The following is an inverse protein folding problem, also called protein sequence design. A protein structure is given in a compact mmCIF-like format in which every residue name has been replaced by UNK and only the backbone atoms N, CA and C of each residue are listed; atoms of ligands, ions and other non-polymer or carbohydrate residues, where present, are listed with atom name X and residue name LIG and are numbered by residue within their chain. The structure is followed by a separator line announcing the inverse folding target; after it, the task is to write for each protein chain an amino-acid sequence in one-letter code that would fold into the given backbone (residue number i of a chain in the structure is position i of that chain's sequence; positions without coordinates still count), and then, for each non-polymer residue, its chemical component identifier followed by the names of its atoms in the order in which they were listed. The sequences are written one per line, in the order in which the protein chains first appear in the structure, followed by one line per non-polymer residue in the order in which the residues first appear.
data_IF_960782532635
#
_entry.id   IF_960782532635
#
_cell.length_a   1.000
_cell.length_b   1.000
_cell.length_c   1.000
_cell.angle_alpha   90.00
_cell.angle_beta   90.00
_cell.angle_gamma   90.00
#
_symmetry.space_group_name_H-M   'P 1'
#
loop_
_entity.id
_entity.type
_entity.pdbx_description
1 polymer ?
#
# COMPACT_ATOMS: atom_id res chain seq x y z
N UNK A 1 6.79 -17.73 8.06
CA UNK A 1 5.85 -16.65 7.02
C UNK A 1 6.66 -15.10 6.85
N UNK A 2 7.60 -15.29 5.27
CA UNK A 2 8.34 -13.77 5.65
C UNK A 2 7.08 -12.68 5.26
N UNK A 3 7.08 -11.81 6.59
CA UNK A 3 6.52 -10.36 6.44
C UNK A 3 7.29 -9.83 5.52
N UNK A 4 6.75 -9.51 4.46
CA UNK A 4 7.38 -8.66 3.51
C UNK A 4 8.10 -7.74 3.77
N UNK A 5 9.35 -6.99 3.32
CA UNK A 5 9.62 -5.95 3.66
C UNK A 5 9.11 -4.56 3.67
N UNK A 6 7.86 -4.47 2.82
CA UNK A 6 7.35 -3.33 2.60
C UNK A 6 5.32 -3.62 3.52
N UNK A 7 5.71 -5.02 4.35
CA UNK A 7 4.38 -4.44 5.44
C UNK A 7 3.35 -5.56 4.56
N UNK A 8 1.95 -5.48 4.89
CA UNK A 8 0.85 -6.33 4.12
C UNK A 8 0.42 -6.37 3.00
N UNK A 9 0.61 -7.46 2.57
CA UNK A 9 0.27 -7.90 1.11
C UNK A 9 -1.18 -7.48 0.89
N UNK A 10 -2.05 -6.90 0.15
CA UNK A 10 -2.97 -6.73 -0.16
C UNK A 10 -3.86 -7.18 -1.11
N UNK A 11 -3.02 -7.69 -2.47
CA UNK A 11 -3.58 -8.11 -3.28
C UNK A 11 -2.23 -7.39 -4.60
N UNK A 12 -2.79 -7.77 -5.84
CA UNK A 12 -2.48 -7.69 -6.92
C UNK A 12 -2.82 -6.93 -7.83
N UNK A 13 -2.57 -5.79 -8.78
CA UNK A 13 -2.54 -4.59 -9.62
C UNK A 13 -2.19 -5.41 -11.08
N UNK A 14 -3.54 -5.43 -11.75
CA UNK A 14 -2.87 -5.76 -13.25
C UNK A 14 -3.36 -4.63 -14.28
N UNK A 15 -2.67 -4.75 -15.56
CA UNK A 15 -3.57 -3.32 -16.38
C UNK A 15 -2.10 -4.02 -17.47
N UNK A 16 -3.27 -5.17 -18.50
CA UNK A 16 -2.21 -5.51 -19.95
C UNK A 16 -1.07 -6.29 -19.33
N UNK A 17 0.76 -5.89 -20.21
CA UNK A 17 1.33 -6.68 -19.40
C UNK A 17 1.74 -6.38 -18.25
N UNK A 18 1.31 -4.95 -17.55
CA UNK A 18 2.03 -4.51 -15.68
C UNK A 18 0.94 -4.95 -14.99
N UNK A 19 1.76 -5.97 -14.28
CA UNK A 19 1.21 -6.74 -12.75
C UNK A 19 2.09 -5.98 -11.70
N UNK A 20 1.76 -5.52 -10.76
CA UNK A 20 2.24 -4.76 -9.22
C UNK A 20 1.77 -5.64 -8.15
N UNK A 21 2.43 -6.38 -6.79
CA UNK A 21 1.87 -6.92 -6.06
C UNK A 21 1.96 -5.72 -4.81
N UNK A 22 0.66 -5.13 -4.47
CA UNK A 22 0.44 -4.22 -3.73
C UNK A 22 0.54 -4.54 -1.94
N UNK A 23 1.21 -3.40 -1.70
CA UNK A 23 1.63 -3.95 -0.24
C UNK A 23 1.00 -2.24 0.67
N UNK A 24 0.31 -2.56 2.18
CA UNK A 24 0.22 -1.75 3.02
C UNK A 24 1.31 -1.69 4.24
N UNK A 25 1.82 -1.07 4.02
CA UNK A 25 2.93 -0.65 5.28
C UNK A 25 2.16 0.69 6.69
N UNK A 26 2.42 0.09 7.92
CA UNK A 26 1.75 0.88 8.86
C UNK A 26 2.99 1.00 9.71
N UNK A 27 2.66 2.50 10.00
CA UNK A 27 3.71 2.99 10.88
C UNK A 27 3.02 3.24 12.30
N UNK A 28 3.40 2.84 13.57
CA UNK A 28 2.70 3.51 14.77
C UNK A 28 2.93 5.28 14.81
N UNK A 29 2.42 6.36 15.59
CA UNK A 29 2.61 7.63 15.49
C UNK A 29 2.14 7.67 16.80
N UNK A 30 3.06 7.95 17.98
CA UNK A 30 2.99 7.86 19.26
C UNK A 30 3.11 8.78 19.71
N UNK A 31 3.22 10.30 19.24
CA UNK A 31 2.57 11.38 19.29
C UNK A 31 0.90 11.66 19.41
N UNK A 32 0.47 11.46 18.13
CA UNK A 32 -0.89 11.27 17.58
C UNK A 32 -1.73 10.30 18.54
N UNK A 33 -1.01 9.22 18.78
CA UNK A 33 -1.88 7.86 19.33
C UNK A 33 -2.35 7.15 18.04
N UNK A 34 -1.93 7.38 17.17
CA UNK A 34 -2.61 6.54 15.59
C UNK A 34 -1.19 5.80 14.99
N UNK A 35 -1.73 5.19 13.68
CA UNK A 35 -0.70 4.42 12.96
C UNK A 35 -1.39 5.33 11.38
N UNK A 36 0.11 5.41 10.91
CA UNK A 36 0.45 6.21 9.43
C UNK A 36 0.57 5.16 8.64
N UNK A 37 -0.17 4.89 6.92
CA UNK A 37 0.30 3.95 6.48
C UNK A 37 0.25 4.69 5.20
N UNK A 38 1.28 3.96 4.22
CA UNK A 38 1.29 4.09 2.84
C UNK A 38 1.64 2.83 1.95
N UNK A 39 1.01 2.86 1.47
CA UNK A 39 1.06 2.02 -0.13
C UNK A 39 2.27 1.82 -1.05
N UNK A 40 2.66 0.67 -1.16
CA UNK A 40 3.83 0.09 -1.82
C UNK A 40 3.38 -0.74 -3.26
N UNK A 41 3.78 -0.33 -4.70
CA UNK A 41 3.57 -1.32 -5.68
C UNK A 41 4.72 -1.53 -5.96
N UNK A 42 4.62 -3.12 -6.18
CA UNK A 42 6.06 -3.79 -6.46
C UNK A 42 6.07 -4.60 -8.06
N UNK A 43 6.76 -4.67 -8.69
CA UNK A 43 6.85 -5.56 -9.88
C UNK A 43 8.26 -6.12 -10.18
N UNK A 44 8.43 -6.89 -11.45
CA UNK A 44 9.49 -7.16 -11.69
C UNK A 44 10.44 -8.69 -10.73
N UNK A 45 9.54 -8.72 -9.71
CA UNK A 45 10.10 -10.26 -8.78
C UNK A 45 10.67 -8.71 -7.92
N UNK A 46 10.38 -7.21 -7.48
CA UNK A 46 11.62 -6.41 -6.36
C UNK A 46 12.03 -5.65 -7.50
N UNK A 47 12.36 -5.51 -8.87
CA UNK A 47 13.29 -4.82 -9.25
C UNK A 47 12.44 -2.94 -9.71
N UNK A 48 11.06 -3.12 -10.05
CA UNK A 48 10.40 -1.84 -9.72
C UNK A 48 9.29 -1.65 -8.44
N UNK A 49 9.85 -0.53 -7.82
CA UNK A 49 9.14 -0.23 -6.74
C UNK A 49 8.70 1.09 -6.47
N UNK A 50 7.50 1.11 -6.57
CA UNK A 50 6.99 3.00 -6.62
C UNK A 50 6.31 2.51 -4.73
N UNK A 51 6.09 3.68 -4.29
CA UNK A 51 5.57 3.91 -2.85
C UNK A 51 4.76 5.55 -2.50
N UNK A 52 4.15 5.44 -2.22
CA UNK A 52 3.15 6.77 -1.66
C UNK A 52 3.59 7.06 -0.91
N UNK A 53 2.97 8.89 -0.51
CA UNK A 53 3.56 9.42 1.14
C UNK A 53 2.73 8.32 2.03
N UNK A 54 2.71 9.35 3.25
CA UNK A 54 1.90 8.54 4.30
C UNK A 54 -0.05 9.26 4.35
N UNK A 55 -0.43 8.52 3.15
CA UNK A 55 -1.87 8.62 2.43
C UNK A 55 -2.67 8.34 3.82
N UNK A 56 -2.57 7.25 4.47
CA UNK A 56 -3.35 6.78 5.68
C UNK A 56 -3.02 7.93 7.33
N UNK A 57 -3.84 8.34 7.52
CA UNK A 57 -3.76 8.27 9.40
C UNK A 57 -4.89 7.80 10.28
N UNK A 58 -5.12 6.63 10.32
CA UNK A 58 -5.91 5.72 11.39
C UNK A 58 -5.26 5.69 12.51
N UNK A 59 -6.59 5.09 13.76
CA UNK A 59 -6.17 4.87 15.18
C UNK A 59 -5.97 3.87 15.65
N UNK A 60 -6.19 2.89 14.27
CA UNK A 60 -5.81 1.18 14.23
C UNK A 60 -5.46 0.73 13.07
N UNK A 61 -4.68 0.14 12.71
CA UNK A 61 -3.90 -0.65 11.70
C UNK A 61 -5.20 -1.72 10.73
N UNK A 62 -6.48 -2.10 11.60
CA UNK A 62 -7.36 -2.94 11.42
C UNK A 62 -8.35 -1.34 10.26
N UNK A 63 -8.79 0.15 10.44
CA UNK A 63 -9.10 0.70 10.31
C UNK A 63 -8.58 1.14 9.15
N UNK A 64 -7.10 1.04 9.07
CA UNK A 64 -6.36 1.92 7.87
C UNK A 64 -6.31 0.33 6.62
N UNK A 65 -6.33 -1.20 6.91
CA UNK A 65 -7.22 -1.81 6.43
C UNK A 65 -8.47 -1.97 5.58
N UNK A 66 -9.28 -0.90 6.53
CA UNK A 66 -10.54 -1.15 5.41
C UNK A 66 -10.90 -0.19 4.95
N UNK A 67 -9.86 0.96 5.47
CA UNK A 67 -9.93 2.07 4.20
C UNK A 67 -9.29 2.19 3.08
N UNK A 68 -7.92 0.98 2.82
CA UNK A 68 -7.36 0.56 1.65
C UNK A 68 -8.71 0.17 0.92
N UNK A 69 -9.82 -0.83 1.30
CA UNK A 69 -10.30 -2.00 0.50
C UNK A 69 -11.54 -0.82 0.13
N UNK A 70 -11.66 0.72 0.37
CA UNK A 70 -12.32 1.41 -0.24
C UNK A 70 -11.65 1.80 -1.94
N UNK A 71 -10.26 1.64 -1.82
CA UNK A 71 -9.57 1.73 -3.37
C UNK A 71 -10.75 1.08 -4.56
N UNK A 72 -10.89 1.49 -5.70
CA UNK A 72 -10.93 0.89 -6.55
C UNK A 72 -9.98 0.52 -7.12
N UNK A 73 -9.64 -0.80 -8.10
CA UNK A 73 -8.07 -1.07 -9.42
C UNK A 73 -7.97 0.21 -9.98
N UNK A 74 -8.73 1.04 -10.09
CA UNK A 74 -9.03 2.27 -10.98
C UNK A 74 -8.05 3.26 -10.50
N UNK A 75 -8.32 3.58 -9.13
CA UNK A 75 -7.78 4.68 -8.03
C UNK A 75 -6.02 4.26 -8.11
N UNK A 76 -6.36 3.15 -7.77
CA UNK A 76 -4.66 2.40 -7.49
C UNK A 76 -3.87 2.34 -8.28
N UNK A 77 -4.57 2.20 -9.64
CA UNK A 77 -3.36 2.45 -11.28
C UNK A 77 -2.95 4.01 -11.34
N UNK A 78 -4.17 4.83 -10.82
CA UNK A 78 -3.87 6.37 -11.48
C UNK A 78 -2.81 6.84 -9.86
N UNK A 79 -2.63 6.03 -8.75
CA UNK A 79 -1.73 6.76 -8.04
C UNK A 79 -0.07 5.92 -8.55
N UNK A 80 -0.25 4.50 -8.80
CA UNK A 80 0.73 4.12 -9.22
C UNK A 80 1.67 4.83 -11.07
N UNK A 81 0.37 5.51 -11.70
CA UNK A 81 1.36 6.19 -12.48
C UNK A 81 1.08 7.44 -12.09
N UNK A 82 1.24 8.31 -11.46
CA UNK A 82 0.99 9.20 -11.13
C UNK A 82 2.68 9.93 -10.04
N UNK A 83 2.92 8.42 -9.86
CA UNK A 83 4.01 7.94 -8.80
C UNK A 83 5.78 8.01 -9.77
#
# INVERSE_FOLDING_TARGET
MAATEYGKHMGELKRGEQRWDVYLEGQPDAALGAVRGRIHFVSGGGQLHKVTGWIFLEWKEKDMQERFGEFSAVELLHFVEAL
#
